data_IF_638843575460
#
_entry.id   IF_638843575460
#
_cell.length_a   1.000
_cell.length_b   1.000
_cell.length_c   1.000
_cell.angle_alpha   90.00
_cell.angle_beta   90.00
_cell.angle_gamma   90.00
#
_symmetry.space_group_name_H-M   'P 1'
#
loop_
_entity.id
_entity.type
_entity.pdbx_description
1 polymer ?
#
# COMPACT_ATOMS: atom_id res chain seq x y z
N UNK A 1 15.57 -6.20 20.61
CA UNK A 1 15.37 -5.04 19.98
C UNK A 1 14.52 -4.82 18.92
N UNK A 2 15.20 -6.42 17.79
CA UNK A 2 14.76 -6.54 16.26
C UNK A 2 12.71 -6.27 16.31
N UNK A 3 12.25 -6.96 17.20
CA UNK A 3 10.50 -7.29 17.39
C UNK A 3 9.78 -6.06 17.13
N UNK A 4 10.36 -4.96 18.51
CA UNK A 4 9.65 -3.34 18.33
C UNK A 4 9.56 -2.66 17.18
N UNK A 5 10.63 -2.58 16.39
CA UNK A 5 11.10 -2.05 15.48
C UNK A 5 9.95 -2.73 13.65
N UNK A 6 9.85 -4.18 14.25
CA UNK A 6 8.92 -4.44 13.34
C UNK A 6 7.74 -4.85 13.14
N UNK A 7 7.23 -5.11 14.30
CA UNK A 7 5.69 -4.74 15.03
C UNK A 7 5.45 -2.94 14.91
N UNK A 8 5.84 -2.19 14.76
CA UNK A 8 6.00 -0.81 14.67
C UNK A 8 5.64 -0.25 13.44
N UNK A 9 6.44 -0.90 12.54
CA UNK A 9 6.22 -0.72 11.12
C UNK A 9 5.07 -1.55 10.61
N UNK A 10 4.94 -2.80 11.21
CA UNK A 10 3.36 -3.52 10.96
C UNK A 10 2.23 -2.68 11.01
N UNK A 11 2.25 -2.06 12.17
CA UNK A 11 1.34 -1.16 12.84
C UNK A 11 0.90 -0.15 11.56
N UNK A 12 1.82 0.48 11.34
CA UNK A 12 1.87 1.59 10.23
C UNK A 12 1.03 1.28 9.08
N UNK A 13 1.87 -0.12 8.45
CA UNK A 13 1.56 -0.87 7.22
C UNK A 13 -0.13 -0.82 7.94
N UNK A 14 -0.51 -1.69 8.65
CA UNK A 14 -2.02 -1.92 9.33
C UNK A 14 -2.82 -0.44 9.33
N UNK A 15 -2.49 0.77 9.81
CA UNK A 15 -3.27 1.75 9.64
C UNK A 15 -3.33 2.38 7.63
N UNK A 16 -2.25 2.10 7.41
CA UNK A 16 -2.34 2.76 5.97
C UNK A 16 -3.32 1.55 5.24
N UNK A 17 -3.50 0.84 5.45
CA UNK A 17 -4.57 0.05 4.84
C UNK A 17 -5.68 -0.15 5.08
N UNK A 18 -5.91 -0.38 6.73
CA UNK A 18 -7.18 0.77 7.35
C UNK A 18 -7.86 1.94 6.65
N UNK A 19 -7.33 2.81 6.32
CA UNK A 19 -7.09 3.86 5.93
C UNK A 19 -7.95 4.00 4.68
N UNK A 20 -7.19 3.41 3.65
CA UNK A 20 -7.16 3.04 2.52
C UNK A 20 -8.66 2.43 2.34
N UNK A 21 -8.86 1.45 3.21
CA UNK A 21 -10.03 0.56 3.05
C UNK A 21 -11.02 1.60 3.54
N UNK A 22 -11.58 2.35 4.29
CA UNK A 22 -12.11 3.52 4.29
C UNK A 22 -12.73 4.27 3.18
N UNK A 23 -11.57 4.86 2.82
CA UNK A 23 -11.59 5.83 1.31
C UNK A 23 -12.05 5.00 0.23
N UNK A 24 -11.65 3.78 0.35
CA UNK A 24 -12.64 2.62 -0.69
C UNK A 24 -13.94 2.73 -0.60
N UNK A 25 -14.56 2.43 0.88
CA UNK A 25 -15.61 2.49 1.15
C UNK A 25 -16.13 4.04 0.69
N UNK A 26 -15.76 5.12 1.16
CA UNK A 26 -16.14 6.11 0.73
C UNK A 26 -16.11 6.58 -0.78
N UNK A 27 -15.78 5.77 -1.69
CA UNK A 27 -15.48 5.97 -3.25
C UNK A 27 -15.10 7.13 -3.17
N UNK A 28 -13.39 7.32 -2.59
CA UNK A 28 -13.01 8.44 -2.97
C UNK A 28 -11.78 7.87 -2.18
N UNK A 29 -10.82 7.81 -3.35
CA UNK A 29 -8.94 7.93 -2.57
C UNK A 29 -8.10 8.83 -3.21
N UNK A 30 -7.80 9.25 -2.19
CA UNK A 30 -7.23 10.77 -2.66
C UNK A 30 -5.76 10.21 -2.62
N UNK A 31 -4.91 10.41 -3.46
CA UNK A 31 -3.63 10.07 -3.75
C UNK A 31 -3.10 8.26 -3.93
N UNK A 32 -4.38 7.90 -4.56
CA UNK A 32 -4.09 6.34 -4.06
C UNK A 32 -2.62 5.48 -4.06
N UNK A 33 -1.93 5.82 -5.33
CA UNK A 33 -0.83 5.67 -5.78
C UNK A 33 0.52 6.07 -4.83
N UNK A 34 0.26 7.17 -4.25
CA UNK A 34 1.16 7.60 -3.19
C UNK A 34 1.11 6.79 -1.80
N UNK A 35 -0.30 6.53 -1.46
CA UNK A 35 -0.80 5.45 -0.43
C UNK A 35 -0.08 4.10 -0.22
N UNK A 36 -0.22 3.29 -1.33
CA UNK A 36 0.07 2.12 -1.97
C UNK A 36 1.94 2.05 -2.16
N UNK A 37 2.40 3.38 -2.35
CA UNK A 37 3.62 3.32 -2.50
C UNK A 37 4.34 3.31 -1.28
N UNK A 38 4.23 4.34 -0.62
CA UNK A 38 4.39 4.40 1.18
C UNK A 38 4.06 2.71 1.92
N UNK A 39 3.16 2.14 1.22
CA UNK A 39 2.40 1.20 2.68
C UNK A 39 4.04 0.02 1.88
N UNK A 40 4.01 -0.08 0.50
CA UNK A 40 5.27 -1.05 0.30
C UNK A 40 6.50 -0.30 0.42
N UNK A 41 6.63 0.20 0.64
CA UNK A 41 8.21 1.57 1.18
C UNK A 41 8.58 0.85 2.81
N UNK A 42 7.27 0.91 3.16
CA UNK A 42 7.38 -0.14 4.74
C UNK A 42 7.51 -1.49 5.03
N UNK A 43 6.88 -1.75 4.04
CA UNK A 43 6.63 -3.19 4.15
C UNK A 43 8.46 -3.94 3.13
N UNK A 44 9.28 -3.21 2.41
CA UNK A 44 10.51 -3.69 1.63
C UNK A 44 11.33 -3.51 3.13
N UNK A 45 10.81 -2.44 3.96
CA UNK A 45 11.76 -2.08 4.79
C UNK A 45 11.99 -3.19 6.16
N UNK A 46 10.46 -3.85 6.00
CA UNK A 46 10.16 -4.45 7.07
C UNK A 46 11.00 -5.79 6.49
N UNK A 47 10.64 -5.93 5.52
CA UNK A 47 11.59 -7.67 4.55
C UNK A 47 12.59 -7.51 5.25
N UNK A 48 13.52 -6.54 4.84
CA UNK A 48 15.30 -6.36 5.27
C UNK A 48 15.38 -6.86 6.92
N UNK A 49 14.14 -6.24 7.99
CA UNK A 49 14.49 -6.34 9.34
C UNK A 49 13.94 -7.93 9.84
N UNK A 50 13.02 -8.56 8.85
CA UNK A 50 12.77 -9.63 9.16
C UNK A 50 13.45 -10.99 9.18
N UNK A 51 13.51 -11.58 10.20
CA UNK A 51 14.58 -12.28 10.45
C UNK A 51 14.17 -13.68 10.33
N UNK A 52 12.63 -14.06 10.33
CA UNK A 52 11.90 -15.46 11.10
C UNK A 52 10.99 -15.83 10.01
N UNK A 53 10.11 -16.81 9.58
CA UNK A 53 9.66 -17.32 8.82
C UNK A 53 8.05 -16.38 9.33
N UNK A 54 7.79 -16.22 10.69
CA UNK A 54 6.63 -15.57 11.31
C UNK A 54 6.80 -14.29 10.64
N UNK A 55 7.46 -13.23 10.55
CA UNK A 55 7.72 -12.02 9.85
C UNK A 55 8.07 -11.95 8.27
N UNK A 56 8.36 -12.81 7.88
CA UNK A 56 8.07 -12.93 6.26
C UNK A 56 7.04 -13.34 5.73
N UNK A 57 5.78 -14.15 6.66
CA UNK A 57 4.59 -14.27 6.33
C UNK A 57 3.35 -13.16 6.69
N UNK A 58 4.12 -12.43 7.65
CA UNK A 58 3.34 -11.66 8.06
C UNK A 58 3.80 -10.22 6.90
N UNK A 59 4.86 -10.10 6.30
CA UNK A 59 5.22 -9.68 5.37
C UNK A 59 4.33 -9.72 4.13
N UNK A 60 4.37 -11.28 3.83
CA UNK A 60 3.93 -11.59 2.18
C UNK A 60 1.88 -11.09 2.43
N UNK A 61 1.76 -11.53 3.81
CA UNK A 61 0.31 -10.97 4.23
C UNK A 61 -0.02 -9.88 4.01
N UNK A 62 0.85 -8.69 4.00
CA UNK A 62 0.32 -7.55 4.28
C UNK A 62 0.69 -6.59 2.80
N UNK A 63 1.38 -7.52 2.00
CA UNK A 63 1.66 -7.04 1.02
C UNK A 63 0.94 -7.44 -0.46
N UNK A 64 0.01 -8.96 0.25
CA UNK A 64 -1.31 -9.13 -0.18
C UNK A 64 -2.40 -8.52 0.00
N UNK A 65 -2.62 -7.90 1.17
CA UNK A 65 -3.50 -7.08 1.21
C UNK A 65 -3.44 -5.51 0.78
N UNK A 66 -2.11 -5.33 0.33
CA UNK A 66 -1.92 -3.91 -0.17
C UNK A 66 -2.14 -4.07 -1.94
N UNK A 67 -2.21 -5.46 -2.30
CA UNK A 67 -2.30 -5.53 -3.97
C UNK A 67 -3.52 -5.92 -3.79
N UNK A 68 -4.64 -6.55 -3.32
CA UNK A 68 -5.72 -6.43 -2.90
C UNK A 68 -6.67 -4.69 -3.17
N UNK A 69 -6.15 -4.23 -2.28
CA UNK A 69 -6.41 -2.73 -2.13
C UNK A 69 -6.80 -1.87 -3.56
N UNK A 70 -5.17 -2.19 -3.73
CA UNK A 70 -4.50 -1.47 -5.18
C UNK A 70 -5.91 -2.00 -6.29
N UNK A 71 -5.89 -3.23 -6.32
CA UNK A 71 -7.26 -3.75 -7.37
C UNK A 71 -8.33 -2.96 -7.54
N UNK A 72 -8.93 -2.87 -5.99
CA UNK A 72 -10.10 -2.14 -5.35
C UNK A 72 -10.52 -0.96 -5.94
N UNK A 73 -9.48 -0.26 -5.37
CA UNK A 73 -9.37 1.36 -5.58
C UNK A 73 -9.17 1.22 -7.44
N UNK A 74 -8.70 0.54 -8.18
CA UNK A 74 -8.31 0.47 -9.40
C UNK A 74 -9.83 0.21 -10.59
N UNK A 75 -10.73 -0.74 -9.10
CA UNK A 75 -12.13 -1.00 -9.61
C UNK A 75 -12.80 0.34 -9.83
N UNK A 76 -12.50 1.13 -8.40
CA UNK A 76 -13.51 2.39 -8.18
C UNK A 76 -13.49 3.03 -9.45
N UNK A 77 -15.11 3.73 -9.45
CA UNK A 77 -15.34 4.54 -11.04
C UNK A 77 -14.64 5.64 -10.75
N UNK A 78 -13.38 6.11 -9.98
CA UNK A 78 -12.81 7.04 -9.89
C UNK A 78 -11.00 7.07 -10.33
N UNK A 79 -11.19 6.53 -11.65
CA UNK A 79 -9.48 6.42 -11.96
C UNK A 79 -9.89 7.55 -13.56
N UNK A 80 -9.99 8.87 -13.75
CA UNK A 80 -9.74 9.33 -14.57
C UNK A 80 -8.63 10.33 -14.11
N UNK A 81 -7.32 9.70 -13.88
CA UNK A 81 -6.57 11.16 -13.86
C UNK A 81 -6.39 11.79 -15.45
N UNK A 82 -6.62 13.18 -15.85
CA UNK A 82 -6.52 13.59 -16.97
C UNK A 82 -5.91 13.12 -18.03
N UNK A 83 -5.86 12.73 -19.51
CA UNK A 83 -4.82 12.32 -20.29
C UNK A 83 -3.93 13.46 -20.19
N UNK A 84 -3.06 13.24 -19.84
CA UNK A 84 -1.78 13.69 -20.00
C UNK A 84 -1.30 13.73 -21.51
N UNK A 85 -2.00 14.56 -22.48
CA UNK A 85 -1.67 14.32 -23.63
C UNK A 85 -0.14 14.03 -23.60
N UNK A 86 -0.08 12.93 -24.45
CA UNK A 86 1.82 12.96 -24.66
C UNK A 86 1.20 13.59 -26.05
N UNK A 87 2.28 14.46 -25.79
CA UNK A 87 2.89 15.86 -27.31
C UNK A 87 3.38 15.29 -27.76
N UNK A 88 3.00 14.49 -29.04
CA UNK A 88 3.38 13.89 -30.48
C UNK A 88 4.45 15.47 -30.67
N UNK A 89 5.76 15.31 -30.58
CA UNK A 89 6.47 16.35 -31.12
C UNK A 89 6.48 16.32 -32.40
N UNK A 90 6.14 16.77 -33.24
CA UNK A 90 6.96 16.79 -35.14
C UNK A 90 7.90 17.62 -35.16
#
# INVERSE_FOLDING_TARGET
>A
MKTEQFRKGREEVEKIIGGVEEEIKAKFVPEPDKKIKQAKQIIDGLAIEASGEIQTRSIYNLNMKITHLQVQIDKLPVRKKPLVKRVKKK
#
